data_IF_793571451474
#
_entry.id   IF_793571451474
#
_cell.length_a   1.000
_cell.length_b   1.000
_cell.length_c   1.000
_cell.angle_alpha   90.00
_cell.angle_beta   90.00
_cell.angle_gamma   90.00
#
_symmetry.space_group_name_H-M   'P 1'
#
loop_
_entity.id
_entity.type
_entity.pdbx_description
1 polymer ?
#
# COMPACT_ATOMS: atom_id res chain seq x y z
N UNK A 1 -26.72 10.10 -11.07
CA UNK A 1 -25.24 10.09 -10.72
C UNK A 1 -25.43 10.41 -8.80
N UNK A 2 -25.09 9.07 -8.07
CA UNK A 2 -25.21 9.17 -6.81
C UNK A 2 -23.63 9.39 -6.30
N UNK A 3 -23.60 11.01 -6.07
CA UNK A 3 -22.20 11.57 -5.55
C UNK A 3 -22.62 10.56 -3.61
N UNK A 4 -21.42 9.53 -3.39
CA UNK A 4 -21.41 9.26 -2.24
C UNK A 4 -20.50 10.38 -1.56
N UNK A 5 -21.48 10.25 -0.09
CA UNK A 5 -20.37 11.47 0.18
C UNK A 5 -19.41 10.49 1.36
N UNK A 6 -18.30 11.64 1.69
CA UNK A 6 -17.25 10.96 2.56
C UNK A 6 -18.06 10.31 3.99
N UNK A 7 -18.97 11.04 4.38
CA UNK A 7 -19.32 10.20 6.03
C UNK A 7 -19.85 9.00 5.24
N UNK A 8 -20.52 8.32 4.27
CA UNK A 8 -21.35 7.19 4.32
C UNK A 8 -20.14 6.28 3.54
N UNK A 9 -19.27 6.57 3.44
CA UNK A 9 -17.70 5.61 2.95
C UNK A 9 -16.99 5.39 4.09
N UNK A 10 -16.48 6.47 4.76
CA UNK A 10 -16.36 6.27 6.13
C UNK A 10 -16.94 5.11 7.32
N UNK A 11 -18.58 5.00 7.27
CA UNK A 11 -18.68 4.21 7.98
C UNK A 11 -19.00 2.57 7.31
N UNK A 12 -19.11 2.85 6.00
CA UNK A 12 -18.63 1.35 5.56
C UNK A 12 -17.29 1.07 5.14
N UNK A 13 -16.62 1.56 5.80
CA UNK A 13 -15.37 1.28 6.05
C UNK A 13 -14.18 1.18 4.50
N UNK A 14 -14.85 1.38 3.39
CA UNK A 14 -14.48 1.78 2.25
C UNK A 14 -14.27 3.32 1.56
N UNK A 15 -13.30 3.68 0.52
CA UNK A 15 -13.20 4.65 0.19
C UNK A 15 -14.24 5.41 -1.19
N UNK A 16 -14.04 6.31 -1.48
CA UNK A 16 -14.56 7.26 -2.63
C UNK A 16 -14.35 6.99 -3.22
N UNK A 17 -13.01 6.57 -3.72
CA UNK A 17 -12.20 6.22 -4.86
C UNK A 17 -12.38 4.65 -5.09
N UNK A 18 -13.24 3.88 -4.49
CA UNK A 18 -14.33 3.01 -5.22
C UNK A 18 -15.35 3.15 -5.64
N UNK A 19 -15.61 4.53 -5.89
CA UNK A 19 -16.91 4.78 -6.86
C UNK A 19 -16.67 5.77 -7.90
N UNK A 20 -15.63 5.81 -8.37
CA UNK A 20 -15.46 6.19 -9.45
C UNK A 20 -15.72 6.01 -10.47
N UNK A 21 -16.71 6.64 -11.59
CA UNK A 21 -16.69 6.13 -12.77
C UNK A 21 -15.43 5.65 -13.63
N UNK A 22 -15.40 4.37 -13.97
CA UNK A 22 -14.19 4.41 -15.18
C UNK A 22 -12.87 3.67 -14.77
N UNK A 23 -13.12 3.60 -13.05
CA UNK A 23 -12.18 3.02 -12.19
C UNK A 23 -12.39 1.69 -11.93
N UNK A 24 -11.51 0.27 -12.13
CA UNK A 24 -12.48 -0.63 -11.71
C UNK A 24 -12.58 -1.00 -10.47
N UNK A 25 -12.93 -2.34 -9.98
CA UNK A 25 -13.90 -2.38 -8.50
C UNK A 25 -12.55 -2.80 -7.77
N UNK A 26 -12.50 -1.97 -6.67
CA UNK A 26 -11.59 -2.26 -5.97
C UNK A 26 -11.31 -4.43 -5.47
N UNK A 27 -10.54 -4.87 -5.22
CA UNK A 27 -10.23 -6.17 -4.69
C UNK A 27 -10.17 -6.04 -3.42
N UNK A 28 -9.61 -5.05 -2.21
CA UNK A 28 -9.73 -5.24 -1.34
C UNK A 28 -9.09 -3.58 -0.87
N UNK A 29 -9.89 -3.28 0.09
CA UNK A 29 -9.19 -1.91 0.44
C UNK A 29 -9.00 -1.90 2.60
N UNK A 30 -8.27 -1.01 2.90
CA UNK A 30 -8.47 -1.30 4.42
C UNK A 30 -6.85 -0.17 4.51
N UNK A 31 -7.03 -0.22 6.28
CA UNK A 31 -6.01 0.11 6.93
C UNK A 31 -4.31 -0.54 7.17
N UNK A 32 -3.07 -0.20 6.43
CA UNK A 32 -2.02 -0.90 6.94
C UNK A 32 -0.55 0.34 6.90
N UNK A 33 -0.11 0.05 7.30
CA UNK A 33 1.26 0.79 8.18
C UNK A 33 1.98 0.10 6.83
N UNK A 34 2.85 1.23 5.99
CA UNK A 34 3.94 1.71 5.02
C UNK A 34 5.03 1.76 5.70
N UNK A 35 6.31 0.88 5.57
CA UNK A 35 7.17 0.95 5.65
C UNK A 35 7.89 1.97 5.00
N UNK A 36 8.68 2.91 5.82
CA UNK A 36 9.48 3.70 4.76
C UNK A 36 10.64 3.38 4.64
N UNK A 37 10.73 3.25 3.71
CA UNK A 37 11.97 2.53 3.29
C UNK A 37 12.46 3.09 1.68
N UNK A 38 13.84 4.00 1.72
CA UNK A 38 14.32 4.63 0.71
C UNK A 38 15.07 3.63 -0.36
N UNK A 39 14.26 2.92 -0.74
CA UNK A 39 14.53 1.92 -1.94
C UNK A 39 13.95 2.92 -3.12
N UNK A 40 14.35 4.07 -4.10
CA UNK A 40 14.50 4.62 -5.03
C UNK A 40 15.95 3.59 -5.87
N UNK A 41 15.53 3.31 -6.46
CA UNK A 41 16.11 2.28 -7.56
C UNK A 41 16.09 3.71 -9.02
N UNK A 42 17.37 4.07 -8.59
CA UNK A 42 18.05 4.67 -10.22
C UNK A 42 18.11 6.62 -10.01
N UNK A 43 19.30 6.92 -9.82
CA UNK A 43 20.12 8.04 -10.52
C UNK A 43 18.97 9.21 -10.27
N UNK A 44 19.60 10.44 -10.09
CA UNK A 44 18.65 11.90 -10.40
C UNK A 44 17.75 11.97 -9.53
N UNK A 45 17.24 12.27 -8.16
CA UNK A 45 17.12 13.18 -7.76
C UNK A 45 17.94 13.62 -6.60
N UNK A 46 18.38 14.59 -6.65
CA UNK A 46 18.78 15.37 -5.33
C UNK A 46 17.68 16.00 -4.46
N UNK A 47 17.81 16.49 -3.27
CA UNK A 47 17.17 16.83 -2.47
C UNK A 47 15.72 16.42 -1.46
N UNK A 48 16.36 15.67 -0.39
CA UNK A 48 16.22 15.50 1.02
C UNK A 48 16.69 15.14 2.26
N UNK A 49 17.18 16.25 2.97
CA UNK A 49 18.00 16.27 4.44
C UNK A 49 17.02 15.86 5.52
N UNK A 50 17.21 14.53 6.19
CA UNK A 50 18.56 14.56 6.96
C UNK A 50 18.84 13.68 7.58
N UNK A 51 19.88 12.31 7.29
CA UNK A 51 20.85 11.26 8.01
C UNK A 51 19.56 11.10 9.60
N UNK A 52 19.44 10.16 9.89
CA UNK A 52 19.63 9.15 10.90
C UNK A 52 19.26 8.21 10.86
N UNK A 53 18.06 7.50 9.67
CA UNK A 53 17.77 5.78 9.76
C UNK A 53 17.14 5.39 8.85
N UNK A 54 18.48 4.93 7.95
CA UNK A 54 19.04 4.23 6.97
C UNK A 54 19.11 2.99 7.63
N UNK A 55 19.08 2.78 9.21
CA UNK A 55 19.12 1.39 9.31
C UNK A 55 17.73 1.40 10.36
N UNK A 56 16.99 2.11 10.70
CA UNK A 56 15.86 1.97 11.42
C UNK A 56 14.37 1.74 10.61
N UNK A 57 14.07 0.46 10.27
CA UNK A 57 12.83 -0.10 9.58
C UNK A 57 11.91 0.97 10.29
N UNK A 58 11.79 2.10 10.13
CA UNK A 58 10.41 2.62 10.53
C UNK A 58 9.13 2.76 9.84
N UNK A 59 7.80 2.40 10.82
CA UNK A 59 6.62 2.24 10.26
C UNK A 59 5.90 3.20 10.23
N UNK A 60 6.11 4.54 9.68
CA UNK A 60 5.94 6.20 10.04
C UNK A 60 4.32 6.58 10.04
N UNK A 61 3.96 5.70 9.18
CA UNK A 61 2.62 5.80 8.62
C UNK A 61 0.91 5.31 8.66
N UNK A 62 0.12 5.17 9.41
CA UNK A 62 -1.03 4.31 8.77
C UNK A 62 -1.57 4.81 7.54
N UNK A 63 -1.81 4.18 6.29
CA UNK A 63 -2.08 4.66 5.20
C UNK A 63 -3.53 3.56 4.69
N UNK A 64 -4.09 4.32 4.29
CA UNK A 64 -5.36 3.56 3.50
C UNK A 64 -4.89 2.98 2.30
N UNK A 65 -4.96 1.40 2.10
CA UNK A 65 -4.33 0.88 0.40
C UNK A 65 -6.03 0.29 0.33
N UNK A 66 -5.57 0.31 -1.37
CA UNK A 66 -7.28 0.19 -1.91
C UNK A 66 -6.03 -1.00 -3.33
N UNK A 67 -6.49 -2.05 -3.62
CA UNK A 67 -6.04 -2.94 -4.45
C UNK A 67 -7.39 -3.36 -5.62
N UNK A 68 -6.70 -2.52 -6.63
CA UNK A 68 -7.79 -2.27 -7.62
C UNK A 68 -6.69 -3.40 -8.72
N UNK A 69 -7.16 -3.77 -10.12
CA UNK A 69 -7.05 -5.11 -10.73
C UNK A 69 -6.03 -4.10 -11.81
N UNK A 70 -5.55 -3.14 -11.92
CA UNK A 70 -4.13 -3.00 -12.36
C UNK A 70 -3.41 -2.08 -11.37
N UNK A 71 -3.66 -1.94 -10.60
CA UNK A 71 -2.74 -0.80 -9.41
C UNK A 71 -3.07 -0.75 -8.23
N UNK A 72 -2.61 -0.67 -7.19
CA UNK A 72 -2.55 -0.51 -6.20
C UNK A 72 -2.21 1.27 -5.77
N UNK A 73 -3.05 1.63 -4.74
CA UNK A 73 -3.06 3.12 -4.14
C UNK A 73 -3.18 3.23 -3.31
N UNK A 74 -2.43 3.70 -1.86
CA UNK A 74 -2.19 4.79 -0.95
C UNK A 74 -2.61 5.89 -1.10
N UNK A 75 -3.61 5.74 0.48
CA UNK A 75 -3.91 7.69 -0.08
C UNK A 75 -3.34 7.70 1.96
N UNK A 76 -3.12 9.17 2.49
CA UNK A 76 -3.51 9.69 3.77
C UNK A 76 -4.32 9.83 4.01
N UNK A 77 -5.03 9.52 5.17
CA UNK A 77 -6.81 9.89 4.96
C UNK A 77 -6.89 11.35 5.33
N UNK A 78 -5.61 10.80 7.02
CA UNK A 78 -5.09 12.63 7.46
C UNK A 78 -5.17 14.15 6.45
N UNK A 79 -4.47 13.79 5.04
CA UNK A 79 -4.44 14.92 4.21
C UNK A 79 -4.77 14.58 2.92
N UNK A 80 -6.49 13.89 3.29
CA UNK A 80 -6.90 13.28 1.51
C UNK A 80 -6.38 13.58 0.60
N UNK A 81 -4.82 12.92 0.80
CA UNK A 81 -3.70 12.92 -0.41
C UNK A 81 -3.65 11.68 -0.59
N UNK A 82 -3.84 11.29 -2.32
CA UNK A 82 -3.47 10.20 -2.89
C UNK A 82 -1.79 10.63 -2.89
N UNK A 83 -1.06 9.36 -2.28
CA UNK A 83 0.22 9.58 -1.99
C UNK A 83 0.77 8.98 -3.92
N UNK A 84 0.90 7.75 -4.01
CA UNK A 84 1.49 7.29 -4.76
C UNK A 84 0.61 5.96 -5.55
N UNK A 85 0.45 5.45 -6.71
CA UNK A 85 -0.10 4.72 -7.49
C UNK A 85 0.98 3.90 -7.63
N UNK A 86 1.16 2.42 -6.83
CA UNK A 86 1.41 1.35 -8.10
C UNK A 86 1.30 0.40 -9.20
N UNK A 87 1.57 0.54 -10.91
CA UNK A 87 0.94 -0.38 -11.26
C UNK A 87 1.30 -1.42 -11.42
N UNK A 88 0.44 -2.69 -11.32
CA UNK A 88 0.91 -3.31 -11.92
C UNK A 88 1.33 -4.31 -13.16
N UNK A 89 2.66 -4.40 -13.30
CA UNK A 89 3.38 -4.86 -14.68
C UNK A 89 4.03 -5.80 -14.80
N UNK A 90 4.61 -6.44 -15.27
CA UNK A 90 5.37 -7.85 -15.94
C UNK A 90 6.05 -8.40 -14.45
N UNK A 91 6.84 -7.32 -13.22
CA UNK A 91 7.40 -8.08 -12.21
C UNK A 91 6.71 -7.44 -10.73
N UNK A 92 5.60 -7.55 -11.38
CA UNK A 92 4.65 -7.62 -9.81
C UNK A 92 4.37 -8.91 -9.19
N UNK A 93 5.12 -8.58 -8.08
CA UNK A 93 4.82 -9.73 -7.01
C UNK A 93 4.50 -9.25 -5.83
N UNK A 94 3.58 -10.52 -5.20
CA UNK A 94 3.24 -9.92 -3.95
C UNK A 94 3.57 -11.36 -2.94
N UNK A 95 3.97 -11.06 -2.04
CA UNK A 95 4.67 -12.32 -1.33
C UNK A 95 4.40 -11.96 0.34
N UNK A 96 4.07 -12.82 1.15
CA UNK A 96 4.12 -12.92 2.87
C UNK A 96 5.33 -13.31 2.77
N UNK A 97 6.12 -13.11 3.55
CA UNK A 97 7.47 -13.34 4.33
C UNK A 97 7.19 -13.46 5.60
N UNK A 98 7.27 -14.96 6.12
CA UNK A 98 7.10 -15.32 7.80
C UNK A 98 8.45 -15.76 8.13
N UNK A 99 9.61 -15.31 7.37
CA UNK A 99 10.81 -16.28 8.10
C UNK A 99 11.72 -15.68 7.37
N UNK A 100 12.64 -14.41 7.58
CA UNK A 100 14.13 -14.50 7.70
C UNK A 100 14.98 -13.69 8.70
N UNK A 101 14.64 -12.02 9.38
CA UNK A 101 15.53 -11.65 9.95
C UNK A 101 14.21 -10.87 11.10
N UNK A 102 14.41 -11.52 12.17
CA UNK A 102 13.57 -10.70 13.16
C UNK A 102 12.46 -9.33 13.22
N UNK A 103 11.56 -9.37 12.27
CA UNK A 103 10.47 -8.33 11.39
C UNK A 103 9.02 -9.72 11.30
N UNK A 104 7.83 -9.48 12.37
CA UNK A 104 7.28 -9.83 12.46
C UNK A 104 6.09 -9.81 11.14
N UNK A 105 5.42 -10.64 10.64
CA UNK A 105 4.45 -10.50 9.61
C UNK A 105 4.31 -9.37 8.50
N UNK A 106 5.47 -9.16 8.00
CA UNK A 106 5.12 -8.46 6.85
C UNK A 106 4.72 -8.41 5.40
N UNK A 107 3.87 -7.59 4.97
CA UNK A 107 3.86 -8.16 3.30
C UNK A 107 4.81 -7.53 2.47
N UNK A 108 5.24 -8.03 1.58
CA UNK A 108 6.30 -7.12 0.26
C UNK A 108 5.69 -7.43 -1.02
N UNK A 109 5.36 -6.14 -1.49
CA UNK A 109 4.55 -5.59 -2.69
C UNK A 109 5.97 -5.38 -3.42
N UNK A 110 6.29 -6.02 -4.57
CA UNK A 110 7.25 -5.52 -5.89
C UNK A 110 6.78 -5.25 -7.04
N UNK A 111 7.55 -4.39 -7.79
CA UNK A 111 6.94 -4.16 -9.33
C UNK A 111 8.36 -3.77 -9.66
N UNK A 112 8.21 -3.53 -11.51
CA UNK A 112 9.83 -2.55 -11.85
C UNK A 112 9.93 -1.30 -11.61
N UNK A 113 9.18 -0.59 -10.60
CA UNK A 113 9.92 0.39 -10.39
C UNK A 113 10.07 0.84 -8.41
N UNK A 114 9.52 -0.11 -7.77
CA UNK A 114 9.56 0.08 -6.34
C UNK A 114 9.53 -1.31 -5.45
N UNK A 115 9.80 -1.12 -4.36
CA UNK A 115 8.95 -2.47 -3.47
C UNK A 115 8.05 -1.63 -2.03
N UNK A 116 7.19 -1.95 -1.89
CA UNK A 116 6.47 -1.86 -0.73
C UNK A 116 6.39 -3.18 0.08
N UNK A 117 7.27 -2.44 1.31
CA UNK A 117 6.55 -3.02 2.53
C UNK A 117 6.01 -2.76 3.63
N UNK A 118 5.00 -3.40 3.61
CA UNK A 118 3.59 -3.05 4.61
C UNK A 118 3.54 -4.22 5.56
N UNK A 119 3.43 -3.94 6.58
CA UNK A 119 3.30 -4.34 7.68
C UNK A 119 2.00 -4.48 8.17
N UNK A 120 1.21 -5.56 8.54
CA UNK A 120 -0.33 -6.13 9.12
C UNK A 120 0.30 -6.16 10.22
N UNK A 121 -1.31 -6.36 11.15
CA UNK A 121 -1.79 -6.45 12.54
C UNK A 121 -1.30 -8.02 13.14
N UNK A 122 -2.20 -8.77 11.98
CA UNK A 122 -1.84 -10.17 12.30
C UNK A 122 -1.85 -10.83 11.04
N UNK A 123 -1.29 -12.15 11.19
CA UNK A 123 -0.65 -12.97 10.05
C UNK A 123 -2.10 -13.55 9.28
N UNK A 124 -3.09 -13.51 9.52
CA UNK A 124 -4.53 -13.73 8.94
C UNK A 124 -4.81 -12.34 8.05
N UNK A 125 -4.66 -11.24 8.48
CA UNK A 125 -5.02 -10.34 7.56
C UNK A 125 -3.58 -10.27 6.38
N UNK A 126 -2.45 -10.58 6.98
CA UNK A 126 -1.56 -10.86 6.05
C UNK A 126 -1.97 -12.03 4.76
N UNK A 127 -2.41 -12.83 5.14
CA UNK A 127 -2.72 -14.25 4.43
C UNK A 127 -4.12 -13.49 3.26
N UNK A 128 -5.10 -12.78 3.87
CA UNK A 128 -6.20 -12.28 3.17
C UNK A 128 -5.48 -11.09 2.41
N UNK A 129 -4.43 -10.30 2.31
CA UNK A 129 -4.11 -9.43 1.90
C UNK A 129 -3.00 -10.00 0.57
N UNK A 130 -2.66 -11.13 0.81
CA UNK A 130 -1.65 -12.05 0.02
C UNK A 130 -1.92 -12.79 -1.50
N UNK A 131 -3.39 -13.56 -0.61
CA UNK A 131 -4.02 -14.18 -1.46
C UNK A 131 -4.98 -13.74 -2.89
N UNK A 132 -4.94 -12.46 -2.93
CA UNK A 132 -5.59 -11.57 -3.94
C UNK A 132 -5.39 -11.51 -5.18
N UNK A 133 -4.16 -11.72 -5.75
CA UNK A 133 -3.39 -12.39 -6.84
C UNK A 133 -3.21 -14.26 -7.13
N UNK A 134 -3.43 -14.76 -6.38
CA UNK A 134 -3.24 -15.94 -6.22
C UNK A 134 -3.76 -16.84 -6.85
N UNK A 135 -4.61 -16.34 -8.16
CA UNK A 135 -5.82 -17.38 -8.72
C UNK A 135 -4.87 -17.61 -10.36
#
# INVERSE_FOLDING_TARGET
>A
MYYFNCFSCQFFGVNCLSFVPGLSVSRKEGYLQEQSINYYFDYHTFLRASYFCDLCKCYDTSKWFIIKDIYIVDIRPDMHEICFPMLVDRDFQISFDIQNIGYDDDIKIINSQRILLIKCRTAHNCNEWTNIYQI
#
